data_IF_843948405584
#
_entry.id   IF_843948405584
#
_cell.length_a   1.000
_cell.length_b   1.000
_cell.length_c   1.000
_cell.angle_alpha   90.00
_cell.angle_beta   90.00
_cell.angle_gamma   90.00
#
_symmetry.space_group_name_H-M   'P 1'
#
loop_
_entity.id
_entity.type
_entity.pdbx_description
1 polymer ?
#
# COMPACT_ATOMS: atom_id res chain seq x y z
N UNK A 1 3.56 16.59 23.22
CA UNK A 1 3.53 18.04 23.82
C UNK A 1 3.61 19.18 23.40
N UNK A 2 4.73 19.57 21.92
CA UNK A 2 4.59 20.66 20.96
C UNK A 2 5.93 21.42 22.15
N UNK A 3 6.05 21.59 23.23
CA UNK A 3 6.95 22.30 24.14
C UNK A 3 8.44 21.84 23.58
N UNK A 4 9.41 22.66 23.07
CA UNK A 4 10.69 22.63 23.05
C UNK A 4 11.55 23.69 23.93
N UNK A 5 12.82 23.30 24.36
CA UNK A 5 13.76 24.37 25.14
C UNK A 5 14.76 24.46 24.15
N UNK A 6 15.50 25.14 24.27
CA UNK A 6 16.78 25.61 23.63
C UNK A 6 17.61 27.31 24.17
N UNK A 7 18.93 26.29 24.31
CA UNK A 7 19.70 27.81 25.50
C UNK A 7 20.15 28.27 23.50
N UNK A 8 20.15 29.07 24.15
CA UNK A 8 20.47 30.89 22.93
C UNK A 8 20.93 31.75 23.73
N UNK A 9 22.34 32.39 23.03
CA UNK A 9 22.59 33.75 23.46
C UNK A 9 21.83 34.71 24.19
N UNK A 10 21.96 35.27 25.55
CA UNK A 10 21.11 36.10 25.78
C UNK A 10 20.99 37.91 25.51
N UNK A 11 20.16 38.34 25.55
CA UNK A 11 20.21 39.60 24.58
C UNK A 11 20.48 39.51 23.04
N UNK A 12 19.94 38.65 22.40
CA UNK A 12 20.02 38.14 20.66
C UNK A 12 18.62 38.83 20.37
N UNK A 13 18.59 39.33 18.94
CA UNK A 13 18.08 39.14 18.24
C UNK A 13 17.61 37.75 17.21
N UNK A 14 17.02 37.27 17.46
CA UNK A 14 16.69 36.15 16.19
C UNK A 14 15.27 35.77 15.49
N UNK A 15 14.91 34.46 15.13
CA UNK A 15 13.87 33.84 15.10
C UNK A 15 14.06 32.62 15.21
N UNK A 16 12.64 31.75 15.39
CA UNK A 16 12.70 30.52 15.89
C UNK A 16 11.76 30.06 14.11
N UNK A 17 12.97 29.01 13.31
CA UNK A 17 12.08 27.77 12.25
C UNK A 17 12.44 26.42 12.58
N UNK A 18 10.51 26.23 12.45
CA UNK A 18 9.97 24.65 12.61
C UNK A 18 10.36 24.23 10.76
N UNK A 19 10.79 23.53 10.72
CA UNK A 19 11.24 22.50 10.24
C UNK A 19 9.87 21.34 9.26
N UNK A 20 9.28 21.29 8.09
CA UNK A 20 8.58 19.57 8.07
C UNK A 20 9.30 18.94 7.76
N UNK A 21 10.17 18.46 8.75
CA UNK A 21 11.21 17.34 8.74
C UNK A 21 10.96 17.19 10.49
N UNK A 22 11.47 15.31 10.46
CA UNK A 22 11.54 14.67 11.22
C UNK A 22 12.53 13.61 10.77
N UNK A 23 13.81 13.96 11.41
CA UNK A 23 15.55 12.78 12.01
C UNK A 23 15.68 12.46 13.22
N UNK A 24 15.62 11.09 13.10
CA UNK A 24 16.25 10.55 14.37
C UNK A 24 17.61 9.47 13.63
N UNK A 25 18.22 9.93 13.91
CA UNK A 25 19.54 8.54 14.25
C UNK A 25 20.41 7.73 14.91
N UNK A 26 20.57 6.53 13.98
CA UNK A 26 21.17 5.73 15.21
C UNK A 26 19.75 4.29 15.42
N UNK A 27 19.56 3.47 16.40
CA UNK A 27 18.53 2.83 16.28
C UNK A 27 17.89 2.91 17.18
N UNK A 28 16.23 3.42 17.07
CA UNK A 28 15.84 3.36 15.92
C UNK A 28 16.37 4.51 15.20
N UNK A 29 15.68 4.55 13.49
CA UNK A 29 15.97 5.08 12.55
C UNK A 29 15.45 6.36 11.54
N UNK A 30 14.99 6.98 10.94
CA UNK A 30 14.01 7.53 10.49
C UNK A 30 14.78 8.83 9.82
N UNK A 31 14.65 9.36 8.40
CA UNK A 31 14.63 11.06 7.55
C UNK A 31 13.58 11.24 6.88
N UNK A 32 12.38 11.87 7.74
CA UNK A 32 11.06 11.80 6.73
C UNK A 32 11.05 13.81 6.53
N UNK A 33 10.50 14.13 5.23
CA UNK A 33 10.66 15.55 4.99
C UNK A 33 9.18 15.79 4.27
N UNK A 34 8.96 16.91 4.46
CA UNK A 34 7.58 17.13 3.21
C UNK A 34 8.31 18.61 2.59
N UNK A 35 8.21 18.45 1.14
CA UNK A 35 8.27 19.35 0.33
C UNK A 35 7.64 19.41 -0.91
N UNK A 36 7.94 20.94 -1.36
CA UNK A 36 7.07 21.33 -2.74
C UNK A 36 7.42 20.47 -3.71
N UNK A 37 7.29 19.63 -4.53
CA UNK A 37 7.27 19.00 -5.46
C UNK A 37 7.48 20.23 -7.16
N UNK A 38 5.93 21.76 -6.85
CA UNK A 38 5.93 22.52 -7.40
C UNK A 38 7.24 23.44 -7.45
N UNK A 39 8.20 23.10 -6.32
CA UNK A 39 9.34 24.78 -6.37
C UNK A 39 10.09 23.97 -5.93
N UNK A 40 10.99 23.28 -6.96
CA UNK A 40 12.23 22.91 -7.05
C UNK A 40 12.49 21.83 -5.65
N UNK A 41 11.39 21.11 -5.15
CA UNK A 41 11.48 20.15 -3.74
C UNK A 41 12.28 21.05 -2.34
N UNK A 42 11.76 22.44 -2.48
CA UNK A 42 11.75 22.79 -1.10
C UNK A 42 11.23 22.35 0.10
N UNK A 43 11.51 22.67 1.16
CA UNK A 43 11.16 22.38 2.75
C UNK A 43 10.55 23.23 2.66
N UNK A 44 9.38 22.71 3.65
CA UNK A 44 8.22 23.82 3.89
C UNK A 44 8.68 24.23 5.32
N UNK A 45 8.32 25.13 5.87
CA UNK A 45 9.26 25.88 7.19
C UNK A 45 8.45 26.68 7.94
N UNK A 46 7.78 27.00 8.88
CA UNK A 46 7.27 28.00 9.49
C UNK A 46 8.09 29.20 10.43
N UNK A 47 8.73 30.24 10.38
CA UNK A 47 8.96 30.80 11.02
C UNK A 47 8.52 32.05 12.08
N UNK A 48 8.75 32.09 13.29
CA UNK A 48 8.48 33.09 14.06
C UNK A 48 9.10 34.55 13.99
N UNK A 49 8.08 35.57 14.12
CA UNK A 49 8.65 36.66 13.95
C UNK A 49 10.21 37.04 14.29
N UNK A 50 11.02 37.99 14.26
CA UNK A 50 12.41 38.16 15.11
C UNK A 50 12.14 38.54 16.43
N UNK A 51 12.39 38.13 17.41
CA UNK A 51 12.13 38.61 18.51
C UNK A 51 14.02 38.68 19.28
N UNK A 52 13.62 39.50 20.74
CA UNK A 52 15.13 39.32 21.60
C UNK A 52 14.65 38.28 22.45
N UNK A 53 16.10 37.74 22.84
CA UNK A 53 16.27 36.57 23.59
C UNK A 53 16.32 37.12 24.99
N UNK A 54 16.65 38.24 25.34
CA UNK A 54 16.58 39.03 27.19
C UNK A 54 16.84 37.75 27.55
N UNK A 55 16.66 37.38 28.80
CA UNK A 55 16.90 36.67 30.05
C UNK A 55 16.34 35.25 29.51
N UNK A 56 15.52 35.21 28.75
CA UNK A 56 15.00 34.11 28.62
C UNK A 56 13.87 34.29 27.85
N UNK A 57 13.18 33.72 26.51
CA UNK A 57 12.22 34.55 25.79
C UNK A 57 11.25 33.15 25.47
N UNK A 58 9.81 33.26 25.47
CA UNK A 58 8.73 32.12 25.29
C UNK A 58 8.18 32.86 23.52
N UNK A 59 7.90 31.42 22.55
CA UNK A 59 7.53 31.93 21.40
C UNK A 59 6.26 31.10 21.48
N UNK A 60 5.32 31.55 20.86
CA UNK A 60 4.28 30.82 20.30
C UNK A 60 3.72 30.69 18.67
N UNK A 61 4.37 29.75 18.16
CA UNK A 61 3.84 29.83 16.62
C UNK A 61 2.71 28.91 16.64
N UNK A 62 1.99 29.66 15.40
CA UNK A 62 0.62 28.58 14.70
C UNK A 62 0.78 28.63 13.55
N UNK A 63 0.91 27.44 13.18
CA UNK A 63 0.59 27.37 11.66
C UNK A 63 -0.70 27.22 11.51
N UNK A 64 -1.47 28.21 10.86
CA UNK A 64 -2.71 28.30 10.64
C UNK A 64 -3.18 27.31 9.24
N UNK A 65 -4.25 26.73 9.29
CA UNK A 65 -4.92 26.09 8.13
C UNK A 65 -5.25 26.65 6.81
N UNK A 66 -5.24 28.13 6.73
CA UNK A 66 -5.28 28.96 5.79
C UNK A 66 -7.06 29.03 5.72
N UNK A 67 -8.00 28.27 6.54
CA UNK A 67 -9.36 28.04 6.07
C UNK A 67 -9.95 29.36 6.76
N UNK A 68 -10.76 30.21 5.73
CA UNK A 68 -11.81 31.07 5.99
C UNK A 68 -12.89 30.84 6.32
N UNK A 69 -13.67 29.53 6.52
CA UNK A 69 -14.65 28.86 6.42
C UNK A 69 -15.93 28.71 5.13
N UNK A 70 -15.12 29.21 4.01
CA UNK A 70 -15.85 28.75 2.95
C UNK A 70 -14.77 28.75 1.63
N UNK A 71 -13.60 28.56 2.41
CA UNK A 71 -12.56 28.21 0.97
C UNK A 71 -11.18 29.03 1.84
N UNK A 72 -9.84 28.44 1.10
CA UNK A 72 -8.88 29.01 1.76
C UNK A 72 -9.01 30.37 1.32
N UNK A 73 -8.31 30.94 2.40
CA UNK A 73 -8.18 32.69 2.01
C UNK A 73 -6.52 33.17 2.58
N UNK A 74 -6.00 31.99 3.15
CA UNK A 74 -4.05 32.87 3.20
C UNK A 74 -3.67 31.32 3.49
N UNK A 75 -2.14 31.51 3.64
CA UNK A 75 -1.27 29.97 2.97
C UNK A 75 -1.36 29.23 4.46
N UNK A 76 -1.82 27.66 3.56
CA UNK A 76 -1.87 26.81 4.53
C UNK A 76 -0.55 25.99 5.27
N UNK A 77 -0.32 26.96 6.02
CA UNK A 77 1.01 26.30 6.63
C UNK A 77 0.86 25.68 7.22
N UNK A 78 -0.35 24.90 7.86
CA UNK A 78 -0.59 23.24 8.50
C UNK A 78 -0.44 22.23 8.11
N UNK A 79 -0.99 22.63 6.85
CA UNK A 79 -1.13 21.43 5.60
C UNK A 79 0.83 20.10 5.85
N UNK A 80 1.51 20.65 5.33
CA UNK A 80 2.87 20.47 5.70
C UNK A 80 3.18 19.85 7.35
N UNK A 81 2.89 20.49 7.96
CA UNK A 81 3.32 19.71 9.37
C UNK A 81 2.22 18.16 9.73
N UNK A 82 0.99 18.58 9.20
CA UNK A 82 0.21 17.76 9.06
C UNK A 82 0.30 16.55 8.08
N UNK A 83 0.85 16.11 7.50
CA UNK A 83 1.29 15.73 6.41
C UNK A 83 2.83 14.86 6.97
N UNK A 84 3.44 15.61 7.86
CA UNK A 84 4.76 14.94 8.30
C UNK A 84 4.17 13.94 9.33
N UNK A 85 3.19 14.53 10.06
CA UNK A 85 2.54 14.21 11.41
C UNK A 85 1.70 12.51 11.08
N UNK A 86 1.22 12.23 10.41
CA UNK A 86 0.79 11.15 9.71
C UNK A 86 1.33 9.75 9.34
N UNK A 87 3.05 10.75 9.13
CA UNK A 87 3.83 9.89 8.83
C UNK A 87 4.66 9.16 10.45
N UNK A 88 4.72 10.21 11.31
CA UNK A 88 5.06 10.28 12.78
C UNK A 88 3.63 9.19 13.47
N UNK A 89 2.79 9.27 13.32
CA UNK A 89 1.74 8.02 13.60
C UNK A 89 2.16 6.64 12.86
N UNK A 90 2.29 6.18 11.64
CA UNK A 90 3.22 5.53 11.13
C UNK A 90 3.61 4.53 12.16
N UNK A 91 5.04 5.84 11.66
CA UNK A 91 6.35 5.18 12.54
C UNK A 91 6.14 4.90 14.16
N UNK A 92 5.12 5.87 14.80
CA UNK A 92 4.84 5.13 16.42
C UNK A 92 4.27 3.96 16.25
N UNK A 93 3.64 3.52 15.53
CA UNK A 93 3.07 2.26 15.41
C UNK A 93 3.47 1.07 15.53
N UNK A 94 4.44 1.33 14.68
CA UNK A 94 5.57 0.25 14.15
C UNK A 94 6.78 0.32 15.26
N UNK A 95 7.16 1.33 15.89
CA UNK A 95 7.70 1.47 17.90
C UNK A 95 7.56 0.33 18.48
N UNK A 96 6.04 0.45 18.33
CA UNK A 96 5.17 -1.05 19.40
C UNK A 96 5.95 -2.48 19.36
N UNK A 97 5.47 -2.66 17.80
CA UNK A 97 5.99 -3.99 17.22
C UNK A 97 7.88 -3.94 17.06
N UNK A 98 8.79 -2.84 16.83
CA UNK A 98 10.21 -2.65 16.65
C UNK A 98 10.49 -1.39 16.93
N UNK A 99 11.42 -1.58 18.77
CA UNK A 99 11.91 -0.30 18.76
C UNK A 99 12.78 0.15 18.20
N UNK A 100 13.51 -1.45 17.54
CA UNK A 100 15.01 -1.12 16.39
C UNK A 100 14.64 -0.69 15.13
N UNK A 101 13.92 -0.28 14.49
CA UNK A 101 13.80 -0.19 12.98
C UNK A 101 14.50 0.92 12.65
N UNK A 102 15.28 0.80 11.59
CA UNK A 102 15.81 1.63 10.96
C UNK A 102 15.14 1.58 9.20
N UNK A 103 14.19 2.75 9.18
CA UNK A 103 13.32 3.22 8.28
C UNK A 103 14.50 3.76 7.15
N UNK A 104 14.18 3.57 5.68
CA UNK A 104 14.68 4.22 4.63
C UNK A 104 14.24 5.89 4.75
N UNK A 105 15.22 6.82 4.33
CA UNK A 105 14.32 7.97 3.91
C UNK A 105 13.41 8.64 3.37
N UNK A 106 12.61 9.36 3.40
CA UNK A 106 10.80 9.11 2.78
C UNK A 106 10.93 10.81 2.69
N UNK A 107 10.73 10.98 1.44
CA UNK A 107 10.31 12.47 0.73
C UNK A 107 8.84 12.42 1.30
N UNK A 108 8.16 12.99 1.16
CA UNK A 108 6.64 13.54 1.14
C UNK A 108 6.41 14.39 0.31
N UNK A 109 5.52 14.88 -1.31
CA UNK A 109 5.89 15.54 -1.70
C UNK A 109 4.11 16.20 -2.04
N UNK A 110 4.03 17.33 -1.21
CA UNK A 110 2.52 18.20 -1.13
C UNK A 110 3.08 19.55 -1.67
N UNK A 111 1.90 19.60 -2.38
CA UNK A 111 1.71 21.39 -2.87
C UNK A 111 0.31 21.83 -2.92
N UNK A 112 -0.37 22.99 -2.79
CA UNK A 112 -1.44 23.58 -3.13
C UNK A 112 -1.60 22.99 -4.49
N UNK A 113 -0.69 23.11 -5.53
CA UNK A 113 -0.85 23.19 -6.91
C UNK A 113 -0.77 21.45 -7.54
N UNK A 114 -1.32 20.59 -6.63
CA UNK A 114 -1.04 19.36 -7.37
C UNK A 114 -2.44 18.75 -6.93
N UNK A 115 -2.74 18.65 -8.31
CA UNK A 115 -4.26 18.09 -9.02
C UNK A 115 -4.46 16.71 -9.60
N UNK A 116 -5.98 16.46 -9.59
CA UNK A 116 -5.70 15.25 -9.75
C UNK A 116 -5.91 15.17 -11.25
N UNK A 117 -5.24 15.20 -12.11
CA UNK A 117 -4.65 15.19 -13.56
C UNK A 117 -2.73 14.16 -13.51
N UNK A 118 -3.01 13.37 -14.53
CA UNK A 118 -1.72 12.90 -14.73
C UNK A 118 -0.84 13.71 -15.85
N UNK A 119 0.69 14.04 -15.16
CA UNK A 119 0.95 14.60 -16.06
C UNK A 119 2.72 14.84 -15.95
N UNK A 120 2.99 16.02 -15.43
CA UNK A 120 4.34 16.63 -15.09
C UNK A 120 4.75 16.80 -13.30
N UNK A 121 4.79 16.12 -12.51
CA UNK A 121 4.52 16.05 -11.31
C UNK A 121 5.44 17.52 -10.61
N UNK A 122 6.80 17.92 -11.49
CA UNK A 122 7.03 19.43 -11.11
C UNK A 122 6.11 20.36 -11.59
N UNK A 123 4.71 20.09 -11.70
CA UNK A 123 3.40 21.14 -12.14
C UNK A 123 2.47 20.80 -11.30
N UNK A 124 2.90 19.82 -10.35
CA UNK A 124 1.53 19.32 -9.69
C UNK A 124 0.41 18.54 -10.36
N UNK A 125 0.88 17.73 -11.27
CA UNK A 125 -0.03 16.87 -12.05
C UNK A 125 0.37 15.44 -12.16
N UNK A 126 -0.37 15.06 -10.88
CA UNK A 126 0.18 14.08 -10.08
C UNK A 126 -0.76 12.90 -10.15
N UNK A 127 -2.44 13.15 -10.41
CA UNK A 127 -3.34 12.02 -11.05
C UNK A 127 -3.84 11.47 -9.68
N UNK A 128 -3.35 11.45 -8.93
CA UNK A 128 -3.78 10.52 -7.25
C UNK A 128 -3.11 11.40 -6.29
N UNK A 129 -3.36 11.26 -5.52
CA UNK A 129 -2.55 11.00 -4.37
C UNK A 129 -1.85 9.23 -4.19
N UNK A 130 -0.61 9.28 -4.29
CA UNK A 130 0.20 7.72 -4.32
C UNK A 130 1.46 7.99 -4.07
N UNK A 131 1.86 6.35 -3.62
CA UNK A 131 3.37 6.46 -3.80
C UNK A 131 4.17 5.69 -4.87
N UNK A 132 5.17 6.54 -5.22
CA UNK A 132 5.95 6.08 -6.45
C UNK A 132 7.36 5.54 -5.93
N UNK A 133 7.32 3.88 -6.38
CA UNK A 133 8.17 2.89 -6.21
C UNK A 133 9.44 3.24 -6.72
N UNK A 134 9.73 4.30 -8.15
CA UNK A 134 10.50 4.11 -9.37
C UNK A 134 11.33 5.22 -7.93
N UNK A 135 10.48 6.08 -7.51
CA UNK A 135 11.36 7.37 -7.04
C UNK A 135 11.72 7.05 -5.34
N UNK A 136 10.92 5.74 -4.89
CA UNK A 136 11.05 6.32 -3.71
C UNK A 136 9.85 7.03 -2.55
N UNK A 137 9.44 7.92 -3.13
CA UNK A 137 8.68 9.29 -2.59
C UNK A 137 6.93 9.21 -2.56
N UNK A 138 6.21 9.55 -1.92
CA UNK A 138 4.87 10.35 -1.32
C UNK A 138 4.47 11.11 -2.41
N UNK A 139 3.76 11.34 -3.21
CA UNK A 139 2.75 12.60 -3.80
C UNK A 139 1.21 12.59 -3.36
N UNK A 140 1.34 13.95 -2.38
CA UNK A 140 -0.44 13.86 -2.05
C UNK A 140 -1.16 15.10 -2.51
N UNK A 141 -2.18 15.17 -3.22
CA UNK A 141 -2.74 15.89 -3.62
C UNK A 141 -3.28 17.18 -2.61
N UNK A 142 -3.96 18.45 -3.33
CA UNK A 142 -3.81 19.84 -2.23
C UNK A 142 -4.39 20.91 -3.22
N UNK A 143 -5.13 20.29 -4.31
CA UNK A 143 -6.08 21.64 -4.66
C UNK A 143 -7.31 21.80 -4.12
N UNK A 144 -7.18 23.06 -3.69
CA UNK A 144 -8.91 23.38 -3.28
C UNK A 144 -9.67 23.17 -4.35
N UNK A 145 -11.09 22.78 -3.88
CA UNK A 145 -12.49 22.58 -4.64
C UNK A 145 -12.30 21.47 -5.67
N UNK A 146 -10.64 20.60 -5.81
CA UNK A 146 -10.66 19.42 -6.37
C UNK A 146 -10.28 18.24 -5.76
N UNK A 147 -9.34 17.93 -4.59
CA UNK A 147 -8.99 17.45 -3.88
C UNK A 147 -8.07 17.89 -2.98
N UNK A 148 -8.15 17.68 -1.68
CA UNK A 148 -7.21 17.91 -0.36
C UNK A 148 -6.66 16.78 0.76
N UNK A 149 -5.61 16.31 0.06
CA UNK A 149 -5.56 15.53 1.36
C UNK A 149 -4.45 15.63 2.22
N UNK A 150 -4.41 16.57 2.50
CA UNK A 150 -3.26 17.24 3.63
C UNK A 150 -3.87 16.83 4.98
N UNK A 151 -5.32 16.90 5.47
CA UNK A 151 -5.65 16.33 6.30
C UNK A 151 -6.41 15.12 6.80
N UNK A 152 -5.89 14.39 5.41
CA UNK A 152 -7.06 13.08 5.28
C UNK A 152 -5.82 12.27 5.80
N UNK A 153 -6.08 11.93 6.48
CA UNK A 153 -5.12 10.92 7.59
C UNK A 153 -4.75 9.55 6.75
N UNK A 154 -5.71 9.15 6.83
CA UNK A 154 -5.78 7.75 5.77
C UNK A 154 -5.46 7.62 4.84
N UNK A 155 -5.32 8.66 3.50
CA UNK A 155 -5.08 8.55 2.27
C UNK A 155 -3.55 8.40 2.71
N UNK A 156 -2.90 9.37 3.63
CA UNK A 156 -1.36 9.44 3.62
C UNK A 156 -0.95 8.35 4.18
N UNK A 157 -1.41 8.04 5.23
CA UNK A 157 -1.10 6.39 5.91
C UNK A 157 -1.48 5.52 4.72
N UNK A 158 -2.23 5.02 3.74
CA UNK A 158 -2.45 4.34 2.80
C UNK A 158 -1.13 4.08 2.29
N UNK A 159 -1.10 5.31 1.83
CA UNK A 159 0.33 5.44 0.47
C UNK A 159 1.97 5.41 1.18
N UNK A 160 2.04 5.40 2.75
CA UNK A 160 3.05 5.48 3.81
C UNK A 160 3.46 3.83 3.76
N UNK A 161 1.63 3.32 3.63
CA UNK A 161 1.78 1.63 4.03
C UNK A 161 2.76 1.10 2.54
N UNK A 162 2.77 2.07 1.42
CA UNK A 162 3.11 0.99 -0.24
C UNK A 162 4.21 1.26 0.04
N UNK A 163 5.05 3.10 0.76
CA UNK A 163 6.29 3.36 0.96
C UNK A 163 7.22 1.77 1.90
N UNK A 164 6.56 1.38 2.95
CA UNK A 164 6.81 0.62 3.90
C UNK A 164 6.79 -1.06 3.10
N UNK A 165 5.72 -1.41 2.41
CA UNK A 165 5.99 -2.71 1.71
C UNK A 165 6.98 -2.65 0.76
N UNK A 166 7.35 -1.58 0.09
CA UNK A 166 8.46 -1.39 -1.11
C UNK A 166 9.90 -1.65 -0.33
N UNK A 167 10.23 -0.80 0.83
CA UNK A 167 11.39 -0.94 1.15
C UNK A 167 11.50 -1.98 2.45
N UNK A 168 10.56 -1.95 3.35
CA UNK A 168 10.47 -2.97 4.60
C UNK A 168 10.07 -4.29 4.30
N UNK A 169 9.05 -4.51 3.16
CA UNK A 169 8.84 -6.36 3.39
C UNK A 169 8.66 -6.34 1.88
N UNK A 170 8.12 -6.70 0.75
CA UNK A 170 7.67 -7.10 -0.22
C UNK A 170 6.64 -6.34 -1.08
N UNK A 171 6.24 -6.01 -2.15
CA UNK A 171 5.04 -6.03 -2.99
C UNK A 171 5.33 -6.19 -4.28
N UNK A 172 4.61 -7.39 -4.61
CA UNK A 172 4.16 -8.07 -6.33
C UNK A 172 3.51 -7.35 -6.94
N UNK A 173 2.74 -6.31 -5.96
CA UNK A 173 1.73 -5.58 -7.35
C UNK A 173 1.84 -4.93 -8.43
N UNK A 174 0.84 -4.70 -9.07
CA UNK A 174 1.52 -4.38 -10.85
C UNK A 174 0.31 -2.70 -10.62
N UNK A 175 -0.08 -2.38 -9.49
CA UNK A 175 -1.00 -1.32 -9.27
C UNK A 175 -1.82 -1.28 -10.26
N UNK A 176 -2.30 -0.09 -11.05
CA UNK A 176 -3.64 0.39 -11.85
C UNK A 176 -4.67 0.68 -11.53
N UNK A 177 -5.83 1.08 -12.01
CA UNK A 177 -6.82 1.93 -11.45
C UNK A 177 -8.04 0.68 -10.59
N UNK A 178 -8.79 0.70 -9.40
CA UNK A 178 -9.28 0.03 -8.56
C UNK A 178 -9.87 0.73 -7.97
N UNK A 179 -10.63 -0.01 -7.12
CA UNK A 179 -11.86 0.94 -5.75
C UNK A 179 -12.48 -0.86 -5.02
N UNK A 180 -12.96 -0.40 -4.47
CA UNK A 180 -13.37 -1.40 -3.49
C UNK A 180 -14.20 -2.58 -3.68
N UNK A 181 -15.28 -2.28 -4.93
CA UNK A 181 -16.12 -3.43 -5.15
C UNK A 181 -15.58 -4.05 -6.61
N UNK A 182 -13.91 -3.80 -6.97
CA UNK A 182 -13.56 -4.49 -7.85
C UNK A 182 -12.66 -6.22 -7.46
N UNK A 183 -13.14 -7.02 -8.46
CA UNK A 183 -12.28 -8.08 -8.92
C UNK A 183 -11.43 -7.72 -9.26
N UNK A 184 -9.77 -7.38 -8.11
CA UNK A 184 -8.80 -7.56 -8.60
C UNK A 184 -7.90 -9.15 -8.81
N UNK A 185 -6.62 -8.53 -9.81
CA UNK A 185 -5.36 -9.30 -9.25
C UNK A 185 -5.01 -9.70 -7.97
N UNK A 186 -4.54 -11.05 -7.42
CA UNK A 186 -4.64 -10.73 -6.11
C UNK A 186 -3.24 -10.32 -5.34
N UNK A 187 -2.54 -9.81 -6.47
CA UNK A 187 -1.42 -8.98 -5.67
C UNK A 187 -1.67 -7.37 -5.20
N UNK A 188 -2.59 -6.99 -6.60
CA UNK A 188 -3.05 -5.54 -6.31
C UNK A 188 -4.00 -5.73 -4.87
N UNK A 189 -4.88 -6.50 -5.19
CA UNK A 189 -5.78 -7.04 -3.56
C UNK A 189 -5.45 -6.79 -2.46
N UNK A 190 -4.31 -8.06 -2.22
CA UNK A 190 -3.76 -7.32 -1.12
C UNK A 190 -2.84 -6.07 -1.08
N UNK A 191 -2.19 -5.43 -1.95
CA UNK A 191 -1.41 -4.18 -1.80
C UNK A 191 -2.57 -3.14 -1.33
N UNK A 192 -3.61 -3.27 -2.09
CA UNK A 192 -4.37 -1.72 -1.58
C UNK A 192 -4.96 -2.29 -0.21
N UNK A 193 -5.48 -3.31 -0.25
CA UNK A 193 -5.98 -4.17 0.67
C UNK A 193 -4.98 -3.91 2.48
N UNK A 194 -3.84 -3.90 1.72
CA UNK A 194 -2.72 -3.74 3.00
C UNK A 194 -2.73 -2.07 3.32
N UNK A 195 -2.86 -1.29 2.52
CA UNK A 195 -2.78 0.17 3.05
C UNK A 195 -4.32 0.78 3.49
N UNK A 196 -4.96 0.44 3.12
CA UNK A 196 -6.53 0.54 3.89
C UNK A 196 -6.19 -0.18 5.11
N UNK A 197 -5.83 -1.58 5.55
CA UNK A 197 -5.87 -2.17 7.06
C UNK A 197 -4.50 -1.33 7.62
N UNK A 198 -3.43 -1.24 7.05
CA UNK A 198 -2.71 -0.23 7.79
C UNK A 198 -2.96 1.13 8.14
N UNK A 199 -3.88 1.47 6.95
CA UNK A 199 -3.74 2.92 7.89
C UNK A 199 -4.79 3.10 9.29
N UNK A 200 -5.99 2.45 9.45
CA UNK A 200 -6.94 1.94 10.53
C UNK A 200 -6.18 1.65 11.48
N UNK A 201 -4.91 0.38 11.87
CA UNK A 201 -4.31 0.13 12.33
C UNK A 201 -3.20 0.90 13.17
N UNK A 202 -3.03 1.91 12.18
CA UNK A 202 -1.99 2.83 12.21
C UNK A 202 -2.44 4.39 13.02
N UNK A 203 -4.06 4.18 13.02
CA UNK A 203 -4.25 5.44 13.31
C UNK A 203 -5.38 5.21 14.65
N UNK A 204 -5.50 3.61 15.00
CA UNK A 204 -6.32 3.12 15.81
C UNK A 204 -7.96 3.31 15.51
N UNK A 205 -8.56 3.71 13.97
CA UNK A 205 -9.12 4.05 13.73
C UNK A 205 -9.62 3.43 12.66
N UNK A 206 -11.26 2.82 12.58
CA UNK A 206 -11.81 2.05 11.30
C UNK A 206 -12.16 2.74 10.11
N UNK A 207 -12.35 4.32 10.68
CA UNK A 207 -13.04 4.75 9.59
C UNK A 207 -12.36 5.63 8.61
N UNK A 208 -12.02 5.31 7.56
CA UNK A 208 -11.23 5.80 6.57
C UNK A 208 -12.14 6.94 5.79
N UNK A 209 -11.59 8.21 5.80
CA UNK A 209 -12.14 8.97 4.59
C UNK A 209 -11.61 10.00 3.83
N UNK A 210 -12.21 10.65 2.74
CA UNK A 210 -11.11 11.37 1.57
C UNK A 210 -12.18 12.83 1.47
N UNK A 211 -11.50 13.66 1.35
CA UNK A 211 -12.50 15.10 1.46
C UNK A 211 -12.37 15.66 -0.16
N UNK A 212 -13.31 15.85 -0.71
CA UNK A 212 -13.14 16.51 -1.88
C UNK A 212 -13.82 17.40 -2.48
N UNK A 213 -13.68 17.75 -4.00
CA UNK A 213 -14.69 19.03 -4.43
C UNK A 213 -15.08 20.12 -3.81
N UNK A 214 -15.94 20.84 -4.37
CA UNK A 214 -16.01 22.40 -4.18
C UNK A 214 -15.91 22.65 -2.77
N UNK A 215 -15.57 23.51 -2.17
CA UNK A 215 -15.05 23.94 -0.80
C UNK A 215 -15.30 22.78 0.38
N UNK A 216 -14.48 21.58 -0.67
CA UNK A 216 -14.44 20.33 0.37
C UNK A 216 -15.87 20.04 1.07
N UNK A 217 -16.64 20.05 0.39
CA UNK A 217 -17.98 19.47 0.60
C UNK A 217 -18.88 17.99 0.90
N UNK A 218 -17.81 17.76 0.15
CA UNK A 218 -18.00 16.06 -0.76
C UNK A 218 -16.93 15.15 -0.45
N UNK A 219 -16.85 13.81 -0.90
CA UNK A 219 -15.87 13.05 -0.57
C UNK A 219 -16.63 11.51 -0.51
N UNK A 220 -15.83 10.38 -0.02
CA UNK A 220 -16.45 9.28 0.69
C UNK A 220 -16.13 9.39 1.96
N UNK A 221 -15.93 7.96 2.67
CA UNK A 221 -16.16 7.36 3.93
C UNK A 221 -16.39 5.79 3.43
N UNK A 222 -15.57 5.05 4.18
CA UNK A 222 -15.63 3.62 4.49
C UNK A 222 -15.56 2.94 5.65
N UNK A 223 -15.87 2.22 6.42
CA UNK A 223 -15.14 1.26 7.68
C UNK A 223 -14.96 0.62 6.99
N UNK A 224 -13.44 -0.01 7.26
CA UNK A 224 -12.74 -1.08 7.42
C UNK A 224 -12.61 -2.22 7.76
N UNK A 225 -13.44 -2.15 8.62
CA UNK A 225 -14.05 -3.72 9.78
C UNK A 225 -15.49 -4.08 9.03
N UNK A 226 -16.54 -3.14 8.80
CA UNK A 226 -17.88 -3.54 8.15
C UNK A 226 -17.88 -3.53 6.31
N UNK A 227 -16.92 -2.73 5.79
CA UNK A 227 -16.89 -2.44 4.19
C UNK A 227 -16.04 -3.12 3.32
N UNK A 228 -16.01 -4.89 3.59
CA UNK A 228 -15.47 -6.29 3.65
C UNK A 228 -15.79 -6.45 1.89
N UNK A 229 -16.33 -5.96 1.04
CA UNK A 229 -16.58 -6.42 -0.27
C UNK A 229 -17.95 -6.84 -0.35
N UNK A 230 -18.65 -7.01 0.71
CA UNK A 230 -20.21 -6.56 0.84
C UNK A 230 -20.92 -8.38 0.52
N UNK A 231 -21.28 -8.17 -1.00
CA UNK A 231 -21.57 -9.57 -1.16
C UNK A 231 -20.86 -10.01 -1.79
N UNK A 232 -20.02 -10.31 -2.24
CA UNK A 232 -19.01 -10.48 -3.00
C UNK A 232 -17.20 -10.80 -2.18
N UNK A 233 -16.87 -11.16 -1.11
CA UNK A 233 -15.60 -10.63 -0.50
C UNK A 233 -14.55 -11.92 -1.20
N UNK A 234 -13.79 -12.03 -0.82
CA UNK A 234 -12.54 -12.88 -1.29
C UNK A 234 -11.35 -12.87 -1.32
N UNK A 235 -10.62 -13.63 -1.81
CA UNK A 235 -9.22 -13.45 -2.21
C UNK A 235 -8.81 -12.20 -3.18
N UNK A 236 -9.56 -12.11 -4.01
CA UNK A 236 -9.43 -10.75 -4.93
C UNK A 236 -9.93 -9.54 -4.93
N UNK A 237 -10.87 -9.48 -3.58
CA UNK A 237 -11.37 -7.63 -2.88
C UNK A 237 -10.03 -7.40 -1.90
N UNK A 238 -9.60 -6.11 -2.18
CA UNK A 238 -8.61 -4.45 -1.25
C UNK A 238 -10.13 -5.03 -0.18
N UNK A 239 -11.64 -4.67 -0.20
CA UNK A 239 -11.91 -4.60 1.16
C UNK A 239 -11.99 -6.16 1.73
N UNK A 240 -12.07 -7.17 1.39
CA UNK A 240 -11.71 -8.46 2.13
C UNK A 240 -10.41 -8.24 2.73
N UNK A 241 -9.43 -8.25 2.11
CA UNK A 241 -7.94 -7.73 2.59
C UNK A 241 -8.01 -6.67 3.65
N UNK A 242 -8.47 -5.61 3.72
CA UNK A 242 -8.37 -4.73 4.73
C UNK A 242 -8.84 -5.18 6.08
N UNK A 243 -10.13 -5.75 5.89
CA UNK A 243 -11.09 -6.16 7.01
C UNK A 243 -10.76 -7.53 7.82
N UNK A 244 -9.70 -8.31 6.84
CA UNK A 244 -8.90 -9.21 7.62
C UNK A 244 -7.35 -9.15 8.61
N UNK A 245 -6.86 -7.44 7.34
CA UNK A 245 -6.06 -6.99 8.69
C UNK A 245 -6.45 -6.40 9.62
N UNK A 246 -7.65 -5.91 9.58
CA UNK A 246 -8.09 -5.38 11.03
C UNK A 246 -8.84 -6.34 11.92
N UNK A 247 -9.81 -7.40 11.43
CA UNK A 247 -10.11 -8.61 12.52
C UNK A 247 -8.61 -9.22 12.99
N UNK A 248 -7.57 -9.24 12.41
CA UNK A 248 -6.59 -9.70 13.19
C UNK A 248 -5.64 -9.22 14.11
N UNK A 249 -6.03 -7.71 13.74
CA UNK A 249 -5.51 -6.46 15.12
C UNK A 249 -5.95 -6.44 15.68
N UNK A 250 -7.06 -6.13 16.36
CA UNK A 250 -8.18 -4.99 17.16
C UNK A 250 -8.47 -6.16 18.26
N UNK A 251 -9.40 -5.56 19.57
CA UNK A 251 -9.98 -6.65 20.41
C UNK A 251 -10.95 -7.11 20.14
N UNK A 252 -11.95 -6.53 19.10
CA UNK A 252 -13.23 -6.72 19.13
C UNK A 252 -13.64 -7.83 18.83
N UNK A 253 -14.79 -8.63 19.22
CA UNK A 253 -14.98 -9.95 19.06
C UNK A 253 -16.69 -9.29 18.35
N UNK A 254 -16.34 -9.63 16.55
CA UNK A 254 -17.70 -9.71 16.12
C UNK A 254 -17.50 -10.71 15.14
N UNK A 255 -19.53 -11.62 15.87
CA UNK A 255 -19.23 -13.02 14.82
C UNK A 255 -18.52 -14.31 14.73
N UNK A 256 -17.34 -14.09 13.57
CA UNK A 256 -16.23 -15.13 13.10
C UNK A 256 -15.13 -14.55 14.05
N UNK A 257 -14.99 -13.61 14.33
CA UNK A 257 -13.95 -12.71 14.62
C UNK A 257 -13.70 -13.44 16.34
N UNK A 258 -12.38 -13.72 16.32
CA UNK A 258 -12.21 -14.23 17.94
C UNK A 258 -10.73 -14.22 17.96
N UNK A 259 -9.98 -13.46 17.00
CA UNK A 259 -8.37 -13.10 16.61
C UNK A 259 -8.34 -11.78 17.18
N UNK A 260 -7.35 -11.63 18.28
CA UNK A 260 -6.60 -10.53 18.66
C UNK A 260 -5.17 -10.26 18.54
N UNK A 261 -4.57 -10.60 17.65
CA UNK A 261 -3.09 -10.48 17.52
C UNK A 261 -2.34 -9.66 18.28
N UNK A 262 -2.96 -8.12 17.84
CA UNK A 262 -2.42 -7.00 17.75
C UNK A 262 -1.29 -6.69 16.54
N UNK A 263 -0.66 -5.72 16.77
CA UNK A 263 0.22 -5.29 15.08
C UNK A 263 1.62 -6.16 15.46
N UNK A 264 2.15 -6.36 16.47
CA UNK A 264 3.49 -7.37 16.50
C UNK A 264 3.47 -8.50 15.26
N UNK A 265 2.20 -9.00 15.33
CA UNK A 265 2.57 -10.58 14.72
C UNK A 265 1.86 -10.37 12.94
N UNK A 266 1.52 -9.33 12.83
CA UNK A 266 1.54 -8.48 11.37
C UNK A 266 2.59 -7.94 10.68
N UNK A 267 3.36 -7.34 11.74
CA UNK A 267 4.71 -6.39 11.74
C UNK A 267 5.73 -7.84 11.26
N UNK A 268 5.85 -8.77 11.48
CA UNK A 268 6.58 -9.62 11.87
C UNK A 268 6.45 -10.83 10.57
N UNK A 269 4.92 -10.81 10.33
CA UNK A 269 4.88 -11.31 8.85
C UNK A 269 5.43 -10.89 7.90
N UNK A 270 5.31 -9.33 7.52
CA UNK A 270 5.71 -8.19 6.45
C UNK A 270 7.30 -8.01 6.28
N UNK A 271 7.73 -7.96 7.89
CA UNK A 271 9.33 -8.13 7.29
C UNK A 271 9.57 -9.30 7.45
N UNK A 272 9.38 -10.67 7.50
CA UNK A 272 10.12 -11.90 7.09
C UNK A 272 9.37 -12.65 6.27
N UNK A 273 8.38 -13.55 6.31
CA UNK A 273 7.70 -14.63 5.66
C UNK A 273 7.28 -14.15 4.56
N UNK A 274 6.47 -12.77 4.35
CA UNK A 274 5.62 -12.29 3.36
C UNK A 274 6.78 -11.44 2.34
N UNK A 275 8.02 -11.05 3.08
CA UNK A 275 9.10 -10.83 2.51
C UNK A 275 9.66 -11.55 1.54
N UNK A 276 10.10 -12.84 2.04
CA UNK A 276 10.62 -14.03 1.62
C UNK A 276 9.66 -15.29 0.65
N UNK A 277 8.12 -15.04 0.75
CA UNK A 277 7.50 -16.12 0.38
C UNK A 277 8.16 -16.49 -1.26
N UNK A 278 8.00 -17.53 -1.55
CA UNK A 278 7.81 -18.16 -3.32
C UNK A 278 7.18 -17.51 -4.22
N UNK A 279 5.82 -17.81 -3.70
CA UNK A 279 4.28 -17.21 -4.36
C UNK A 279 4.75 -15.88 -4.60
N UNK A 280 3.71 -14.98 -5.53
CA UNK A 280 4.08 -13.81 -5.29
C UNK A 280 2.91 -13.38 -4.64
N UNK A 281 3.13 -12.19 -3.79
CA UNK A 281 2.27 -11.84 -2.26
C UNK A 281 0.86 -11.24 -2.76
N UNK A 282 0.03 -11.87 -1.84
CA UNK A 282 -1.31 -11.95 -1.94
C UNK A 282 -1.61 -12.18 -0.12
N UNK A 283 -3.02 -12.40 -0.20
CA UNK A 283 -3.81 -12.85 0.87
C UNK A 283 -3.18 -14.20 1.74
N UNK A 284 -3.33 -15.48 0.73
CA UNK A 284 -2.88 -16.60 0.67
C UNK A 284 -1.28 -16.75 1.47
N UNK A 285 -0.13 -15.89 0.54
CA UNK A 285 0.60 -15.78 1.43
C UNK A 285 1.29 -15.61 2.70
N UNK A 286 0.55 -14.17 2.88
CA UNK A 286 0.53 -13.87 4.12
C UNK A 286 -0.63 -14.96 5.54
N UNK A 287 -1.78 -15.19 4.97
CA UNK A 287 -2.51 -15.94 5.80
C UNK A 287 -1.46 -17.30 6.42
N UNK A 288 -0.90 -17.76 5.46
CA UNK A 288 -0.16 -18.88 5.47
C UNK A 288 0.91 -18.87 6.08
N UNK A 289 2.13 -17.68 6.54
CA UNK A 289 2.73 -17.15 7.44
C UNK A 289 2.67 -16.50 8.75
N UNK A 290 1.23 -15.89 8.88
CA UNK A 290 0.48 -15.80 9.86
C UNK A 290 0.59 -16.83 10.49
N UNK A 291 -0.38 -17.64 10.52
CA UNK A 291 -0.74 -18.87 10.72
C UNK A 291 0.39 -19.97 11.61
N UNK A 292 1.76 -19.74 10.85
CA UNK A 292 2.54 -20.40 11.37
C UNK A 292 3.25 -19.71 12.58
N UNK A 293 3.13 -18.19 12.32
CA UNK A 293 3.86 -17.09 13.34
C UNK A 293 2.94 -17.39 14.40
N UNK A 294 1.77 -17.97 14.23
CA UNK A 294 0.75 -17.76 15.58
C UNK A 294 -0.07 -19.03 15.41
N UNK A 295 0.86 -20.04 15.38
CA UNK A 295 0.62 -21.77 15.36
C UNK A 295 -1.31 -22.10 16.09
N UNK A 296 -0.62 -21.15 17.41
CA UNK A 296 -1.81 -21.08 18.58
C UNK A 296 -3.52 -20.85 17.86
N UNK A 297 -3.02 -19.63 17.12
CA UNK A 297 -4.70 -19.33 16.82
C UNK A 297 -4.68 -19.69 15.20
N UNK A 298 -3.67 -20.50 14.39
CA UNK A 298 -4.50 -20.89 13.29
C UNK A 298 -5.30 -21.32 13.00
N UNK A 299 -6.20 -22.35 13.87
CA UNK A 299 -7.25 -22.90 13.40
C UNK A 299 -8.38 -21.55 13.44
N UNK A 300 -8.53 -20.51 14.32
CA UNK A 300 -9.02 -19.31 14.14
C UNK A 300 -9.21 -18.35 13.12
N UNK A 301 -7.52 -18.11 13.02
CA UNK A 301 -7.15 -17.65 11.93
C UNK A 301 -8.08 -17.81 10.23
N UNK A 302 -7.96 -19.57 10.38
CA UNK A 302 -8.58 -19.95 8.98
C UNK A 302 -10.02 -19.68 9.17
N UNK A 303 -10.72 -19.82 10.55
CA UNK A 303 -12.30 -20.09 10.45
C UNK A 303 -12.66 -18.22 10.05
N UNK A 304 -11.68 -17.20 10.62
CA UNK A 304 -12.13 -15.95 9.84
C UNK A 304 -11.36 -16.09 8.36
N UNK A 305 -10.40 -15.91 7.47
CA UNK A 305 -10.66 -16.37 6.47
C UNK A 305 -11.71 -17.15 5.69
N UNK A 306 -11.99 -17.92 6.13
CA UNK A 306 -13.07 -18.60 5.56
C UNK A 306 -14.72 -18.41 5.72
N UNK A 307 -14.90 -16.96 6.46
CA UNK A 307 -15.56 -16.33 6.86
C UNK A 307 -15.70 -15.21 6.19
N UNK A 308 -14.62 -14.77 5.57
CA UNK A 308 -14.83 -14.34 4.22
C UNK A 308 -14.36 -14.42 2.86
N UNK A 309 -14.36 -15.75 2.89
CA UNK A 309 -14.54 -16.18 1.45
C UNK A 309 -13.21 -16.82 0.58
N UNK A 310 -11.94 -16.71 2.23
CA UNK A 310 -10.72 -17.13 1.28
C UNK A 310 -10.44 -18.38 2.15
N UNK A 311 -10.47 -19.86 1.32
CA UNK A 311 -10.45 -20.75 1.63
C UNK A 311 -8.95 -21.92 1.27
N UNK A 312 -8.15 -21.05 0.49
CA UNK A 312 -7.09 -22.13 0.57
C UNK A 312 -5.91 -22.26 1.39
N UNK A 313 -5.44 -23.44 1.20
CA UNK A 313 -4.44 -23.83 2.55
C UNK A 313 -3.07 -23.87 2.86
N UNK A 314 -2.63 -22.92 1.91
CA UNK A 314 -0.64 -22.65 1.63
C UNK A 314 -0.96 -21.17 1.15
N UNK A 315 0.53 -20.59 0.76
CA UNK A 315 0.77 -19.41 0.08
C UNK A 315 0.59 -19.39 -1.65
N UNK A 316 -0.09 -20.79 -2.17
CA UNK A 316 -0.12 -20.52 -3.41
C UNK A 316 -1.80 -21.00 -3.45
N UNK A 317 -2.71 -20.90 -2.74
CA UNK A 317 -4.17 -20.73 -2.45
C UNK A 317 -4.50 -22.39 -2.73
N UNK A 318 -3.94 -23.22 -2.46
CA UNK A 318 -3.92 -24.72 -2.87
C UNK A 318 -5.22 -25.03 -2.15
N UNK A 319 -6.54 -25.48 -2.94
CA UNK A 319 -8.14 -26.03 -2.67
C UNK A 319 -8.89 -24.73 -2.45
N UNK A 320 -8.57 -23.93 -2.71
CA UNK A 320 -9.61 -22.62 -2.29
C UNK A 320 -10.68 -22.79 -3.72
N UNK A 321 -11.95 -22.24 -3.18
CA UNK A 321 -13.07 -23.04 -3.82
C UNK A 321 -14.22 -21.73 -4.14
N UNK A 322 -13.99 -20.51 -3.81
CA UNK A 322 -14.42 -18.99 -4.59
C UNK A 322 -14.14 -18.98 -5.52
N UNK A 323 -14.95 -18.99 -6.82
CA UNK A 323 -14.28 -18.68 -7.95
C UNK A 323 -14.83 -17.53 -8.41
N UNK A 324 -14.94 -16.61 -7.33
CA UNK A 324 -15.75 -15.16 -7.46
C UNK A 324 -17.04 -15.10 -8.09
N UNK A 325 -17.81 -15.82 -8.05
CA UNK A 325 -18.99 -16.47 -8.76
C UNK A 325 -18.82 -16.72 -10.54
N UNK A 326 -18.01 -17.13 -11.08
CA UNK A 326 -17.28 -17.08 -12.36
C UNK A 326 -16.86 -18.66 -12.01
N UNK A 327 -17.33 -19.56 -12.79
CA UNK A 327 -17.00 -21.17 -12.85
C UNK A 327 -16.01 -21.00 -13.87
N UNK A 328 -15.57 -20.33 -14.61
CA UNK A 328 -14.95 -20.37 -15.95
C UNK A 328 -12.84 -19.53 -15.27
N UNK A 329 -12.23 -19.94 -15.63
CA UNK A 329 -10.85 -19.66 -15.94
C UNK A 329 -10.78 -18.48 -14.18
N UNK A 330 -10.68 -19.08 -13.40
CA UNK A 330 -10.68 -18.15 -12.05
C UNK A 330 -9.69 -19.18 -11.08
N UNK A 331 -10.25 -20.81 -10.89
CA UNK A 331 -9.58 -21.57 -10.23
C UNK A 331 -8.68 -22.54 -11.03
N UNK A 332 -8.19 -23.12 -10.85
CA UNK A 332 -7.24 -22.71 -9.28
C UNK A 332 -6.46 -21.95 -9.20
N UNK A 333 -5.69 -21.20 -7.88
CA UNK A 333 -5.39 -20.04 -7.76
C UNK A 333 -3.79 -19.68 -8.51
N UNK A 334 -3.05 -20.95 -8.35
CA UNK A 334 -1.93 -21.37 -8.86
C UNK A 334 -2.39 -22.46 -9.70
N UNK A 335 -2.01 -22.90 -11.29
CA UNK A 335 -2.15 -23.77 -11.96
C UNK A 335 -0.53 -24.79 -12.02
N UNK A 336 -0.56 -25.55 -10.81
CA UNK A 336 0.61 -26.72 -10.97
C UNK A 336 0.71 -27.08 -12.68
N UNK A 337 2.17 -27.20 -13.21
CA UNK A 337 3.05 -27.30 -13.88
C UNK A 337 3.81 -28.67 -14.45
N UNK A 338 3.14 -29.34 -15.30
CA UNK A 338 4.28 -30.75 -15.35
C UNK A 338 5.09 -31.01 -16.34
N UNK A 339 6.48 -30.49 -16.43
CA UNK A 339 7.60 -31.11 -17.26
C UNK A 339 7.16 -31.79 -18.06
N UNK A 340 7.01 -31.56 -19.57
CA UNK A 340 6.38 -32.44 -21.09
C UNK A 340 5.26 -32.88 -21.24
N UNK A 341 4.34 -32.20 -20.34
CA UNK A 341 2.51 -31.85 -20.05
C UNK A 341 2.25 -30.52 -20.39
N UNK A 342 1.47 -30.77 -21.86
CA UNK A 342 0.95 -29.35 -21.96
C UNK A 342 0.01 -28.66 -21.23
N UNK A 343 0.06 -27.94 -20.63
CA UNK A 343 -1.42 -27.40 -19.81
C UNK A 343 -2.28 -25.85 -20.35
N UNK A 344 -3.60 -25.93 -20.53
CA UNK A 344 -4.09 -25.46 -20.93
C UNK A 344 -4.48 -23.79 -19.76
N UNK A 345 -4.47 -22.82 -20.27
CA UNK A 345 -4.94 -21.70 -19.15
C UNK A 345 -5.41 -20.37 -20.05
N UNK A 346 -6.93 -20.20 -19.52
CA UNK A 346 -7.28 -19.33 -20.44
C UNK A 346 -7.49 -17.73 -19.26
N UNK A 347 -6.94 -16.68 -20.13
CA UNK A 347 -7.50 -15.35 -19.39
C UNK A 347 -8.96 -15.39 -20.22
N UNK A 348 -9.19 -13.83 -18.69
CA UNK A 348 -10.88 -13.53 -19.03
C UNK A 348 -10.30 -11.75 -18.90
N UNK A 349 -11.13 -11.19 -19.02
CA UNK A 349 -11.52 -9.95 -18.96
C UNK A 349 -13.08 -9.72 -18.17
N UNK A 350 -13.59 -10.87 -18.00
CA UNK A 350 -15.04 -10.41 -17.91
C UNK A 350 -15.16 -9.84 -16.51
N UNK A 351 -14.18 -9.55 -15.52
CA UNK A 351 -14.20 -8.68 -14.41
C UNK A 351 -13.98 -7.50 -14.50
N UNK A 352 -13.57 -6.55 -15.83
CA UNK A 352 -13.35 -5.40 -15.85
C UNK A 352 -14.46 -4.84 -15.47
N UNK A 353 -14.01 -3.44 -14.25
CA UNK A 353 -15.15 -2.25 -14.26
C UNK A 353 -15.42 -1.53 -15.13
N UNK A 354 -14.45 -1.07 -16.11
CA UNK A 354 -15.00 -0.35 -17.41
C UNK A 354 -14.46 -0.77 -18.52
N UNK A 355 -14.51 -0.26 -19.78
CA UNK A 355 -14.36 -0.54 -21.14
C UNK A 355 -13.27 -0.61 -20.95
N UNK A 356 -12.01 0.12 -20.41
CA UNK A 356 -10.54 0.59 -20.40
C UNK A 356 -9.95 0.67 -19.00
N UNK A 357 -9.56 -1.08 -18.59
CA UNK A 357 -8.90 -0.90 -17.40
C UNK A 357 -8.90 -2.81 -16.81
N UNK A 358 -8.95 -4.12 -17.84
CA UNK A 358 -8.82 -4.75 -17.45
C UNK A 358 -7.81 -5.41 -16.79
N UNK A 359 -6.35 -4.58 -17.39
CA UNK A 359 -4.81 -4.91 -17.14
C UNK A 359 -4.67 -5.21 -15.37
N UNK A 360 -5.73 -4.87 -14.25
CA UNK A 360 -5.27 -5.35 -12.91
C UNK A 360 -6.57 -6.28 -12.60
N UNK A 361 -7.43 -6.47 -13.11
CA UNK A 361 -8.46 -7.16 -12.76
C UNK A 361 -8.40 -8.81 -13.03
N UNK A 362 -9.43 -9.60 -11.81
CA UNK A 362 -9.16 -10.84 -11.57
C UNK A 362 -8.86 -11.65 -12.90
N UNK A 363 -8.30 -12.73 -13.09
CA UNK A 363 -8.08 -13.21 -14.16
C UNK A 363 -7.76 -13.05 -15.68
N UNK A 364 -7.17 -11.76 -15.51
CA UNK A 364 -6.46 -11.27 -16.99
C UNK A 364 -5.07 -11.84 -17.04
N UNK A 365 -4.99 -11.95 -15.78
CA UNK A 365 -3.18 -13.38 -15.81
C UNK A 365 -3.89 -14.17 -14.84
N UNK A 366 -3.02 -15.44 -15.37
CA UNK A 366 -3.31 -16.70 -14.85
C UNK A 366 -1.85 -17.18 -14.09
N UNK A 367 -1.86 -17.76 -13.10
CA UNK A 367 -0.82 -17.92 -12.55
C UNK A 367 -0.45 -19.71 -12.59
N UNK A 368 0.73 -19.81 -12.64
CA UNK A 368 1.26 -21.18 -12.53
C UNK A 368 2.24 -21.60 -11.80
N UNK A 369 2.61 -22.68 -11.48
CA UNK A 369 3.75 -23.03 -10.54
C UNK A 369 4.23 -24.17 -11.15
N UNK A 370 5.49 -24.14 -11.16
CA UNK A 370 6.68 -25.12 -11.51
C UNK A 370 7.16 -25.31 -10.47
N UNK A 371 7.51 -26.67 -10.28
CA UNK A 371 8.51 -27.06 -9.45
C UNK A 371 9.72 -27.71 -9.64
N UNK A 372 10.63 -27.21 -9.68
CA UNK A 372 11.86 -27.61 -10.16
C UNK A 372 12.89 -28.12 -9.49
N UNK A 373 13.15 -29.51 -9.80
CA UNK A 373 13.56 -30.79 -9.13
C UNK A 373 15.33 -30.76 -9.60
N UNK A 374 15.65 -29.83 -10.69
CA UNK A 374 17.05 -29.96 -11.08
C UNK A 374 17.50 -28.68 -11.32
N UNK A 375 18.72 -28.34 -11.15
CA UNK A 375 18.94 -26.71 -11.39
C UNK A 375 19.43 -27.19 -13.35
N UNK A 376 19.08 -26.00 -13.99
CA UNK A 376 19.04 -26.39 -15.31
C UNK A 376 18.38 -25.18 -16.61
N UNK A 377 18.33 -25.73 -17.70
CA UNK A 377 17.59 -24.78 -18.47
C UNK A 377 16.65 -25.76 -18.74
N UNK A 378 15.60 -24.53 -18.26
CA UNK A 378 14.29 -24.55 -18.88
C UNK A 378 13.33 -23.73 -19.94
N UNK A 379 12.55 -24.55 -21.05
CA UNK A 379 11.89 -23.96 -21.78
C UNK A 379 10.74 -23.97 -21.82
N UNK A 380 9.48 -22.71 -21.56
CA UNK A 380 8.33 -22.35 -21.81
C UNK A 380 8.21 -22.03 -22.56
N UNK A 381 7.11 -22.79 -23.92
CA UNK A 381 6.54 -22.39 -24.98
C UNK A 381 5.01 -22.29 -24.70
N UNK A 382 4.40 -21.18 -25.15
CA UNK A 382 2.89 -20.46 -24.98
C UNK A 382 2.16 -20.52 -26.41
N UNK A 383 1.36 -21.24 -26.55
CA UNK A 383 0.28 -20.98 -28.29
C UNK A 383 -1.33 -20.51 -27.97
N UNK A 384 -1.11 -19.44 -28.40
CA UNK A 384 -2.41 -18.90 -27.65
C UNK A 384 -3.72 -19.13 -29.50
N UNK A 385 -4.52 -19.04 -29.38
CA UNK A 385 -5.75 -19.18 -30.49
C UNK A 385 -5.22 -18.13 -31.35
N UNK A 386 -5.71 -18.38 -33.16
CA UNK A 386 -5.37 -16.99 -33.87
C UNK A 386 -5.39 -15.58 -33.40
N UNK A 387 -4.61 -14.92 -33.96
CA UNK A 387 -4.88 -13.53 -33.45
C UNK A 387 -4.65 -12.84 -32.35
N UNK A 388 -4.09 -13.90 -31.15
CA UNK A 388 -4.01 -13.38 -30.16
C UNK A 388 -2.65 -13.76 -29.76
N UNK A 389 -2.07 -12.60 -28.83
CA UNK A 389 -0.63 -12.49 -28.47
C UNK A 389 -0.22 -12.82 -27.02
N UNK A 390 0.04 -14.45 -26.45
CA UNK A 390 0.11 -14.49 -25.49
C UNK A 390 1.45 -14.11 -24.82
N UNK A 391 1.59 -13.85 -24.18
CA UNK A 391 3.01 -13.44 -22.97
C UNK A 391 3.14 -14.27 -22.05
N UNK A 392 4.53 -14.37 -21.71
CA UNK A 392 4.77 -15.66 -20.16
C UNK A 392 5.99 -14.85 -19.41
N UNK A 393 5.84 -15.13 -18.03
CA UNK A 393 6.73 -13.88 -16.98
C UNK A 393 6.96 -15.53 -16.03
N UNK A 394 8.17 -15.51 -16.34
CA UNK A 394 9.00 -16.71 -15.06
C UNK A 394 9.33 -15.47 -14.07
N UNK A 395 8.87 -15.85 -12.73
CA UNK A 395 9.18 -15.27 -11.41
C UNK A 395 9.45 -16.19 -10.54
N UNK A 396 10.92 -15.56 -9.77
CA UNK A 396 11.59 -16.79 -8.53
C UNK A 396 11.34 -15.49 -7.31
N UNK A 397 10.39 -16.25 -6.20
CA UNK A 397 10.68 -14.59 -4.94
C UNK A 397 10.45 -13.56 -5.40
N UNK A 398 9.36 -13.46 -6.19
CA UNK A 398 8.60 -12.11 -6.38
C UNK A 398 9.64 -11.36 -8.11
N UNK A 399 10.80 -11.82 -7.98
CA UNK A 399 11.85 -11.07 -9.59
C UNK A 399 11.73 -11.80 -10.63
N UNK A 400 11.94 -11.10 -11.22
CA UNK A 400 11.28 -11.26 -12.90
C UNK A 400 12.67 -11.88 -13.26
N UNK A 401 12.59 -13.30 -13.69
CA UNK A 401 14.08 -13.85 -13.67
C UNK A 401 14.37 -13.96 -15.48
N UNK A 402 12.49 -14.46 -16.27
CA UNK A 402 12.80 -14.33 -17.60
C UNK A 402 11.68 -13.91 -18.30
N UNK A 403 11.21 -13.30 -19.23
CA UNK A 403 10.08 -13.06 -19.62
C UNK A 403 10.15 -13.33 -21.42
N UNK A 404 9.01 -14.02 -21.68
CA UNK A 404 8.62 -13.98 -23.61
C UNK A 404 7.13 -13.17 -23.98
N UNK A 405 7.51 -11.97 -24.79
CA UNK A 405 6.54 -10.86 -24.47
C UNK A 405 6.88 -9.86 -26.00
N UNK A 406 7.03 -11.16 -27.53
CA UNK A 406 7.63 -10.94 -28.44
C UNK A 406 6.42 -10.28 -29.20
N UNK A 407 6.55 -9.69 -30.15
CA UNK A 407 5.32 -9.43 -30.99
C UNK A 407 4.71 -10.65 -31.91
N UNK A 408 5.07 -11.41 -31.52
CA UNK A 408 5.02 -12.58 -32.51
C UNK A 408 3.42 -13.22 -31.99
N UNK A 409 2.48 -13.32 -32.97
CA UNK A 409 0.98 -13.78 -32.91
C UNK A 409 1.24 -15.11 -32.62
N UNK A 410 0.05 -15.20 -31.88
CA UNK A 410 -0.62 -16.87 -31.39
C UNK A 410 0.98 -17.95 -30.72
N UNK A 411 2.39 -16.83 -30.39
CA UNK A 411 2.95 -17.81 -29.77
C UNK A 411 4.15 -17.00 -29.18
N UNK A 412 4.69 -17.99 -27.93
CA UNK A 412 5.65 -17.32 -27.52
C UNK A 412 6.84 -18.49 -27.04
N UNK A 413 7.80 -18.01 -26.71
CA UNK A 413 9.08 -18.91 -26.27
C UNK A 413 10.24 -18.48 -25.58
N UNK A 414 10.02 -18.74 -24.13
CA UNK A 414 11.10 -18.09 -23.15
C UNK A 414 11.86 -19.52 -22.92
N UNK A 415 13.54 -19.38 -22.71
CA UNK A 415 14.01 -20.09 -22.26
C UNK A 415 15.05 -19.82 -20.98
N UNK A 416 15.12 -20.21 -19.57
CA UNK A 416 15.97 -19.48 -18.63
C UNK A 416 16.40 -20.94 -17.93
N UNK A 417 17.63 -20.33 -17.07
CA UNK A 417 18.37 -21.18 -16.56
C UNK A 417 17.88 -20.99 -14.73
N UNK A 418 17.29 -22.15 -14.23
CA UNK A 418 16.29 -22.52 -13.08
C UNK A 418 17.28 -22.89 -12.12
N UNK A 419 17.22 -22.56 -10.97
CA UNK A 419 17.78 -23.39 -9.97
C UNK A 419 16.79 -24.14 -9.20
N UNK A 420 17.06 -25.39 -8.54
CA UNK A 420 16.03 -26.66 -8.18
C UNK A 420 15.54 -25.81 -6.30
N UNK A 421 14.55 -25.82 -6.37
CA UNK A 421 13.71 -25.61 -4.98
C UNK A 421 12.41 -24.76 -5.36
#
# INVERSE_FOLDING_TARGET
>A
NGNYSLMVPASTDMFIRVKAEMVQTGTPAWDVRVVDNTNGQALYVLDSKVFNSGSGAVQNLHASSGWGGSGYTSPREAAPFAVLYDAYIAIQKILTADPNVVLPPLKMNWSVNNVASNGDVTQGQIGTSHYNSASQELFILGHENSDTDEYDNHVIIHEWGHYFEDVMSRSDSIGGAHGGNDRLDPRVAFGEGWGNGWSAIATDDPVYFDTMGNQQSSGFHFNVETDDGGTQPGWFSESTVQALLWDFYDDADDGADNVSLGFAPIYQVMRGAQKDTLALTSIFSFASALKAEQSAAASAITALLNDRGVFGSDEWGTGETNDAGNTQDVLPVYTPLVIGTATTLCSTNAFKSSNTGAYNKLSVRRFARLDVSSTGTYQISVTGPAGSDPDVYIFYKGQLVAKGDSSNAGSETVSATLSAG
#
